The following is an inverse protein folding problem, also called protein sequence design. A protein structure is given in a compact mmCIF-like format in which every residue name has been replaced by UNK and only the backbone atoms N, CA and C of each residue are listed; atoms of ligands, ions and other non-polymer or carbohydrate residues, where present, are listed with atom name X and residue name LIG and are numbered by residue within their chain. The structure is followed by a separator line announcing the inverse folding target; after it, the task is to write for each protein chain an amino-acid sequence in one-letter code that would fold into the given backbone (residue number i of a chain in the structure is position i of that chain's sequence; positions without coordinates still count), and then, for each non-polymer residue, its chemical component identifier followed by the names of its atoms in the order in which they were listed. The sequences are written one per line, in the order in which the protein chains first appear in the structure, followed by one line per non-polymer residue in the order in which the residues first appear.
data_IF_550157682537
#
_entry.id   IF_550157682537
#
_cell.length_a   1.000
_cell.length_b   1.000
_cell.length_c   1.000
_cell.angle_alpha   90.00
_cell.angle_beta   90.00
_cell.angle_gamma   90.00
#
_symmetry.space_group_name_H-M   'P 1'
#
loop_
_entity.id
_entity.type
_entity.pdbx_description
1 polymer ?
#
# COMPACT_ATOMS: atom_id res chain seq x y z
N UNK A 1 -17.25 -0.20 75.32
CA UNK A 1 -16.34 0.65 74.44
C UNK A 1 -14.49 0.56 74.83
N UNK A 2 -14.02 -0.28 74.09
CA UNK A 2 -13.24 0.60 72.96
C UNK A 2 -12.97 -0.62 71.98
N UNK A 3 -12.97 -0.71 70.72
CA UNK A 3 -12.98 -0.87 69.86
C UNK A 3 -12.12 -1.64 68.93
N UNK A 4 -11.75 -2.92 68.91
CA UNK A 4 -10.53 -3.12 67.86
C UNK A 4 -10.39 -2.54 66.71
N UNK A 5 -9.43 -2.50 66.26
CA UNK A 5 -9.04 -1.63 64.70
C UNK A 5 -8.28 -2.99 63.76
N UNK A 6 -8.57 -3.52 63.36
CA UNK A 6 -8.45 -4.08 61.81
C UNK A 6 -8.23 -3.26 60.68
N UNK A 7 -6.78 -2.78 59.91
CA UNK A 7 -7.18 -2.53 59.08
C UNK A 7 -5.57 -2.78 57.99
N UNK A 8 -5.46 -3.96 57.70
CA UNK A 8 -4.89 -4.00 55.91
C UNK A 8 -3.33 -3.03 55.77
N UNK A 9 -2.27 -3.89 56.10
CA UNK A 9 -1.37 -3.84 54.77
C UNK A 9 -1.74 -3.11 53.11
N UNK A 10 -1.95 -2.72 52.23
CA UNK A 10 -1.77 -2.56 51.26
C UNK A 10 0.03 -2.97 50.46
N UNK A 11 -0.58 -3.94 49.98
CA UNK A 11 1.08 -4.07 49.33
C UNK A 11 0.56 -3.09 47.83
N UNK A 12 1.58 -2.47 47.79
CA UNK A 12 1.72 -1.60 46.05
C UNK A 12 2.25 -2.54 45.30
N UNK A 13 1.12 -3.10 44.21
CA UNK A 13 1.62 -3.97 43.01
C UNK A 13 2.00 -2.95 42.38
N UNK A 14 3.47 -2.65 42.24
CA UNK A 14 3.96 -1.90 41.10
C UNK A 14 3.85 -3.30 40.05
N UNK A 15 3.03 -3.09 39.07
CA UNK A 15 2.11 -3.52 37.27
C UNK A 15 2.99 -2.18 36.97
N UNK A 16 4.43 -1.86 36.61
CA UNK A 16 4.94 -1.01 35.99
C UNK A 16 4.44 -1.59 33.96
N UNK A 17 3.85 -1.65 33.55
CA UNK A 17 3.93 -2.02 32.29
C UNK A 17 4.56 -1.40 31.38
N UNK A 18 5.53 -2.05 31.28
CA UNK A 18 6.89 -1.59 30.52
C UNK A 18 5.99 -1.40 29.05
N UNK A 19 5.76 -0.62 28.22
CA UNK A 19 5.21 -0.68 27.26
C UNK A 19 6.67 -1.01 26.05
N UNK A 20 7.04 -2.04 25.92
CA UNK A 20 7.94 -2.59 24.88
C UNK A 20 7.65 -1.55 24.18
N UNK A 21 7.88 -1.11 23.17
CA UNK A 21 7.95 -0.65 21.59
C UNK A 21 7.95 -1.96 20.97
N UNK A 22 7.00 -2.57 20.95
CA UNK A 22 6.87 -3.73 19.94
C UNK A 22 6.86 -3.27 18.60
N UNK A 23 8.08 -3.73 17.99
CA UNK A 23 8.38 -3.34 16.85
C UNK A 23 7.76 -3.81 15.27
N UNK A 24 6.60 -3.09 15.11
CA UNK A 24 5.26 -3.00 14.18
C UNK A 24 5.85 -2.75 12.67
N UNK A 25 6.04 -3.52 11.99
CA UNK A 25 6.11 -3.49 10.31
C UNK A 25 5.07 -2.36 9.45
N UNK A 26 5.79 -1.37 9.32
CA UNK A 26 5.01 0.06 9.29
C UNK A 26 4.43 -0.87 6.94
N UNK A 27 3.48 -0.53 6.99
CA UNK A 27 2.85 -0.90 5.32
C UNK A 27 2.35 0.43 5.16
N UNK A 28 2.70 0.93 4.08
CA UNK A 28 1.74 1.98 3.57
C UNK A 28 1.28 1.44 2.03
N UNK A 29 -0.02 1.98 2.42
CA UNK A 29 -0.76 1.39 0.71
C UNK A 29 -1.26 2.98 0.29
N UNK A 30 -1.66 3.28 -0.99
CA UNK A 30 -1.77 3.96 -1.52
C UNK A 30 -2.73 4.39 -2.79
N UNK A 31 -4.01 4.72 -2.60
CA UNK A 31 -4.90 5.14 -3.77
C UNK A 31 -4.78 6.21 -4.31
N UNK A 32 -5.39 6.37 -5.75
CA UNK A 32 -5.29 7.55 -6.19
C UNK A 32 -6.43 8.14 -6.34
N UNK A 33 -6.86 9.37 -5.74
CA UNK A 33 -8.31 10.39 -5.71
C UNK A 33 -8.94 10.67 -7.24
N UNK A 34 -9.80 11.48 -6.80
CA UNK A 34 -10.74 12.18 -8.25
C UNK A 34 -9.70 12.27 -8.83
N UNK A 35 -9.72 11.95 -10.73
CA UNK A 35 -9.37 12.97 -11.59
C UNK A 35 -10.48 13.41 -12.62
N UNK A 36 -10.11 14.35 -13.27
CA UNK A 36 -10.76 15.00 -14.39
C UNK A 36 -12.72 15.04 -14.07
N UNK A 37 -13.16 13.90 -14.76
CA UNK A 37 -15.00 13.97 -14.38
C UNK A 37 -14.85 13.12 -13.77
N UNK A 38 -13.97 11.54 -13.02
CA UNK A 38 -14.08 11.37 -12.96
C UNK A 38 -13.96 11.30 -10.74
N UNK A 39 -14.79 11.52 -10.55
CA UNK A 39 -15.25 11.96 -8.69
C UNK A 39 -15.09 10.50 -7.98
N UNK A 40 -14.95 9.62 -8.49
CA UNK A 40 -14.67 8.60 -7.73
C UNK A 40 -13.50 7.42 -8.49
N UNK A 41 -12.71 6.81 -7.39
CA UNK A 41 -11.37 6.39 -7.78
C UNK A 41 -11.81 4.92 -7.48
N UNK A 42 -11.59 3.76 -8.38
CA UNK A 42 -11.27 2.73 -7.63
C UNK A 42 -10.59 2.27 -6.98
N UNK A 43 -9.35 2.87 -7.04
CA UNK A 43 -8.08 2.48 -6.52
C UNK A 43 -8.24 2.54 -4.99
N UNK A 44 -8.41 4.36 -4.86
CA UNK A 44 -9.15 4.71 -3.37
C UNK A 44 -10.10 3.82 -2.83
N UNK A 45 -11.30 3.58 -3.56
CA UNK A 45 -12.46 3.05 -2.62
C UNK A 45 -12.15 1.65 -2.34
N UNK A 46 -10.93 1.18 -2.41
CA UNK A 46 -10.93 -0.21 -2.42
C UNK A 46 -9.53 0.01 -1.39
N UNK A 47 -8.74 0.93 -1.54
CA UNK A 47 -7.91 1.25 -0.50
C UNK A 47 -7.91 1.59 1.36
N UNK A 48 -9.33 2.44 0.81
CA UNK A 48 -9.88 2.97 2.12
C UNK A 48 -10.31 2.25 2.85
N UNK A 49 -11.29 0.98 2.57
CA UNK A 49 -11.22 -0.19 3.49
C UNK A 49 -10.84 -1.28 3.63
N UNK A 50 -9.49 -1.17 3.43
CA UNK A 50 -8.02 -1.65 4.06
C UNK A 50 -8.23 -1.67 5.72
N UNK A 51 -8.39 0.01 6.40
CA UNK A 51 -8.08 -0.56 7.95
C UNK A 51 -9.33 -1.31 8.61
N UNK A 52 -10.28 -1.63 8.30
CA UNK A 52 -11.79 -2.19 8.40
C UNK A 52 -11.43 -3.97 8.14
N UNK A 53 -10.87 -3.94 7.41
CA UNK A 53 -10.23 -5.42 6.85
C UNK A 53 -9.18 -5.68 7.89
N UNK A 54 -8.05 -4.81 8.43
CA UNK A 54 -6.87 -5.27 9.46
C UNK A 54 -7.30 -5.54 10.61
N UNK A 55 -8.83 -4.72 11.50
CA UNK A 55 -8.83 -4.85 12.32
C UNK A 55 -9.49 -6.43 12.60
N UNK A 56 -10.50 -6.76 11.58
CA UNK A 56 -10.90 -8.68 11.75
C UNK A 56 -9.73 -9.50 12.02
N UNK A 57 -8.51 -9.34 11.72
CA UNK A 57 -7.42 -9.70 11.22
C UNK A 57 -7.30 -10.25 12.88
N UNK A 58 -6.74 -8.86 13.51
CA UNK A 58 -6.63 -9.06 15.46
C UNK A 58 -5.39 -8.75 15.33
N UNK A 59 -4.69 -8.66 16.44
CA UNK A 59 -3.09 -8.60 16.31
C UNK A 59 -2.27 -9.87 15.88
N UNK A 60 -2.59 -10.71 15.36
CA UNK A 60 -2.27 -11.93 14.95
C UNK A 60 -0.73 -11.21 13.66
N UNK A 61 -1.14 -10.06 13.49
CA UNK A 61 0.14 -9.43 12.39
C UNK A 61 0.78 -8.40 13.39
N UNK A 62 1.68 -8.10 13.59
CA UNK A 62 2.51 -7.07 13.90
C UNK A 62 2.65 -6.12 13.12
N UNK A 63 1.46 -5.48 12.36
CA UNK A 63 1.61 -4.27 11.49
C UNK A 63 0.82 -3.19 11.80
N UNK A 64 1.97 -1.92 11.33
CA UNK A 64 1.39 -0.66 11.67
C UNK A 64 0.85 -0.11 9.98
N UNK A 65 -0.47 -0.64 10.15
CA UNK A 65 -0.88 0.03 8.24
C UNK A 65 -1.07 1.38 8.24
N UNK A 66 -0.76 2.06 7.54
CA UNK A 66 -0.55 3.62 6.88
C UNK A 66 -1.71 3.39 5.56
N UNK A 67 -2.99 4.30 5.57
CA UNK A 67 -3.76 4.21 3.95
C UNK A 67 -3.56 5.87 3.58
N UNK A 68 -3.16 6.18 2.41
CA UNK A 68 -3.27 7.65 2.35
C UNK A 68 -3.91 7.60 0.70
N UNK A 69 -4.72 8.65 0.67
CA UNK A 69 -5.07 9.36 -0.85
C UNK A 69 -4.39 9.81 -1.55
N UNK A 70 -3.52 9.79 -2.82
CA UNK A 70 -2.90 10.63 -4.07
C UNK A 70 -3.50 11.18 -4.89
N UNK A 71 -3.46 12.72 -5.12
CA UNK A 71 -3.46 13.32 -5.82
C UNK A 71 -2.97 12.82 -7.62
N UNK A 72 -4.15 12.92 -8.59
CA UNK A 72 -3.36 12.96 -9.38
C UNK A 72 -2.69 14.04 -10.20
N UNK A 73 -1.80 14.42 -10.05
CA UNK A 73 -1.09 15.26 -10.12
C UNK A 73 0.69 15.24 -10.25
N UNK A 74 1.49 15.61 -10.87
CA UNK A 74 2.73 15.18 -11.21
C UNK A 74 3.62 16.06 -9.78
N UNK A 75 3.68 17.07 -9.41
CA UNK A 75 4.20 17.71 -8.33
C UNK A 75 3.82 17.46 -7.39
N UNK A 76 2.37 16.99 -6.88
CA UNK A 76 1.92 16.39 -5.92
C UNK A 76 2.12 14.62 -5.61
N UNK A 77 2.36 14.08 -6.84
CA UNK A 77 2.81 13.06 -6.62
C UNK A 77 4.44 12.68 -5.86
N UNK A 78 5.61 13.43 -6.01
CA UNK A 78 6.76 13.77 -6.22
C UNK A 78 6.77 14.44 -4.17
N UNK A 79 5.90 15.31 -4.32
CA UNK A 79 5.84 16.02 -2.91
C UNK A 79 5.43 14.61 -1.74
N UNK A 80 4.71 13.95 -2.14
CA UNK A 80 3.93 13.03 -1.28
C UNK A 80 4.38 11.98 -1.20
N UNK A 81 5.40 11.47 -2.12
CA UNK A 81 6.29 10.51 -2.11
C UNK A 81 7.33 10.09 -1.38
N UNK A 82 8.19 11.55 -1.03
CA UNK A 82 9.00 11.88 -0.04
C UNK A 82 8.68 12.40 1.24
N UNK A 83 7.44 12.68 0.88
CA UNK A 83 7.03 13.35 2.96
C UNK A 83 6.63 12.06 3.36
N UNK A 84 5.42 10.63 2.75
CA UNK A 84 5.29 9.94 3.41
C UNK A 84 6.67 8.90 3.92
N UNK A 85 7.77 8.94 2.76
CA UNK A 85 8.43 7.95 3.74
C UNK A 85 9.52 8.36 4.41
N UNK A 86 9.66 10.10 4.86
CA UNK A 86 10.15 10.65 5.69
C UNK A 86 9.57 10.38 7.02
N UNK A 87 8.15 10.36 6.93
CA UNK A 87 6.99 10.58 8.09
C UNK A 87 7.27 9.24 8.42
N UNK A 88 6.70 8.21 7.84
CA UNK A 88 6.90 6.85 8.17
C UNK A 88 8.10 5.78 8.15
N UNK A 89 8.60 6.03 7.15
CA UNK A 89 10.28 5.47 7.27
C UNK A 89 9.30 3.81 6.83
N UNK A 90 8.00 3.79 6.23
CA UNK A 90 7.50 2.34 5.79
C UNK A 90 8.81 1.29 5.07
N UNK A 91 8.48 -0.29 5.58
CA UNK A 91 8.78 -1.29 5.29
C UNK A 91 8.57 -1.27 3.77
N UNK A 92 7.56 -1.78 3.66
CA UNK A 92 6.54 -1.66 2.78
C UNK A 92 5.58 -0.73 2.01
N UNK A 93 5.95 -0.23 0.50
CA UNK A 93 5.10 0.63 0.36
C UNK A 93 4.11 -0.42 -0.88
N UNK A 94 2.55 -0.02 -0.97
CA UNK A 94 2.32 -0.90 -2.45
C UNK A 94 1.00 0.67 -2.84
N UNK A 95 1.38 0.90 -3.88
CA UNK A 95 0.43 1.75 -4.69
C UNK A 95 -0.86 1.38 -5.39
N UNK A 96 -1.62 1.50 -5.57
CA UNK A 96 -2.91 1.30 -5.75
C UNK A 96 -3.51 2.04 -6.87
N UNK A 97 -3.57 1.44 -8.79
CA UNK A 97 -4.09 2.63 -9.55
C UNK A 97 -5.31 1.52 -9.90
N UNK A 98 -6.16 2.45 -10.94
CA UNK A 98 -7.21 2.08 -11.68
C UNK A 98 -7.14 2.38 -13.18
N UNK A 99 -7.31 0.68 -13.83
CA UNK A 99 -7.01 0.92 -14.78
C UNK A 99 -8.04 0.43 -15.67
N UNK A 100 -8.40 0.95 -16.81
CA UNK A 100 -9.74 0.45 -17.76
C UNK A 100 -9.67 -0.51 -18.92
N UNK A 101 -8.57 -1.02 -18.72
CA UNK A 101 -7.84 -2.32 -19.75
C UNK A 101 -7.52 -4.02 -18.51
N UNK A 102 -7.49 -3.06 -16.98
CA UNK A 102 -7.39 -4.43 -16.31
C UNK A 102 -8.87 -5.37 -16.02
N UNK A 103 -8.88 -6.58 -16.00
CA UNK A 103 -10.29 -7.25 -15.61
C UNK A 103 -9.82 -7.92 -14.28
N UNK A 104 -8.45 -7.78 -13.70
CA UNK A 104 -8.57 -8.54 -12.87
C UNK A 104 -7.34 -7.59 -11.80
N UNK A 105 -6.95 -7.93 -10.90
CA UNK A 105 -5.82 -7.35 -10.43
C UNK A 105 -4.32 -7.58 -11.21
N UNK A 106 -3.56 -6.28 -11.63
CA UNK A 106 -2.27 -6.40 -12.32
C UNK A 106 -1.40 -5.90 -11.52
N UNK A 107 -0.33 -6.92 -11.20
CA UNK A 107 0.83 -6.49 -10.42
C UNK A 107 2.10 -6.17 -11.49
N UNK A 108 2.68 -5.00 -11.26
CA UNK A 108 3.58 -4.35 -11.75
C UNK A 108 4.91 -4.65 -11.44
N UNK A 109 5.99 -5.62 -11.86
CA UNK A 109 7.47 -5.44 -11.97
C UNK A 109 8.03 -4.39 -12.04
N UNK A 110 7.83 -3.63 -12.63
CA UNK A 110 8.92 -2.73 -12.89
C UNK A 110 8.12 -1.15 -13.08
N UNK A 111 8.95 0.13 -13.29
CA UNK A 111 8.90 1.44 -13.59
C UNK A 111 10.15 1.84 -14.69
N UNK A 112 9.50 2.59 -15.22
CA UNK A 112 10.30 3.50 -16.26
C UNK A 112 10.08 4.99 -15.49
N UNK A 113 11.29 5.30 -15.91
CA UNK A 113 11.58 7.28 -15.90
C UNK A 113 11.41 8.00 -16.62
N UNK A 114 10.56 7.43 -17.98
CA UNK A 114 10.85 8.42 -19.34
C UNK A 114 9.34 7.98 -20.13
N UNK A 115 9.22 8.53 -21.46
CA UNK A 115 8.45 8.69 -22.03
C UNK A 115 6.41 8.83 -21.36
N UNK A 116 7.05 9.85 -20.31
CA UNK A 116 5.28 10.75 -20.21
C UNK A 116 5.02 11.89 -21.31
N UNK A 117 3.66 11.31 -21.95
CA UNK A 117 3.30 12.13 -22.77
C UNK A 117 2.37 13.30 -22.45
N UNK A 118 1.77 12.29 -21.44
CA UNK A 118 -0.11 12.40 -20.68
C UNK A 118 0.09 13.86 -19.64
N UNK A 119 -0.59 14.84 -19.78
CA UNK A 119 -0.66 16.07 -19.17
C UNK A 119 -1.26 15.49 -17.98
N UNK A 120 -0.98 15.93 -16.88
CA UNK A 120 -1.83 15.89 -15.58
C UNK A 120 -3.16 16.99 -15.40
N UNK A 121 -3.99 16.84 -14.08
CA UNK A 121 -5.15 17.28 -13.77
C UNK A 121 -4.75 19.04 -14.07
N UNK A 122 -3.54 19.67 -13.71
CA UNK A 122 -2.72 20.77 -13.70
C UNK A 122 -2.37 21.46 -15.14
N UNK A 123 -2.43 20.48 -16.20
CA UNK A 123 -1.79 20.52 -17.61
C UNK A 123 0.15 20.61 -17.29
N UNK A 124 0.32 19.97 -16.15
CA UNK A 124 1.65 19.70 -16.47
C UNK A 124 2.17 17.85 -16.84
N UNK A 125 3.44 17.75 -17.07
CA UNK A 125 3.99 17.04 -17.78
C UNK A 125 5.63 17.04 -16.96
N UNK A 126 5.94 15.82 -16.69
CA UNK A 126 7.51 16.01 -15.86
C UNK A 126 8.06 16.06 -17.43
N UNK A 127 9.31 16.65 -17.07
CA UNK A 127 10.70 17.27 -18.11
C UNK A 127 11.32 15.97 -18.17
N UNK A 128 11.61 15.78 -19.28
CA UNK A 128 12.78 14.48 -19.72
C UNK A 128 13.77 15.06 -20.86
N UNK A 129 14.19 16.18 -20.64
CA UNK A 129 15.18 17.15 -21.39
C UNK A 129 16.69 16.28 -20.37
N UNK A 130 17.09 15.61 -21.44
CA UNK A 130 18.76 14.96 -21.29
C UNK A 130 18.29 13.40 -19.95
N UNK A 131 17.20 12.98 -19.73
CA UNK A 131 17.56 11.63 -19.06
C UNK A 131 17.63 10.66 -19.76
N UNK A 132 18.73 9.73 -19.43
CA UNK A 132 19.06 8.69 -19.73
C UNK A 132 17.51 7.59 -19.23
N UNK A 133 17.58 6.83 -20.06
CA UNK A 133 16.23 5.81 -20.01
C UNK A 133 16.86 4.82 -19.01
N UNK A 134 16.14 4.40 -17.59
CA UNK A 134 16.17 3.73 -16.83
C UNK A 134 15.31 2.79 -16.51
N UNK A 135 15.46 1.81 -16.48
CA UNK A 135 14.35 0.90 -15.77
C UNK A 135 14.17 0.30 -14.27
N UNK A 136 13.61 0.66 -13.54
CA UNK A 136 13.81 -0.02 -11.75
C UNK A 136 12.88 -0.95 -12.05
N UNK A 137 13.35 -1.94 -11.09
CA UNK A 137 12.33 -3.43 -10.29
C UNK A 137 12.08 -3.55 -9.28
N UNK A 138 10.89 -3.74 -8.90
CA UNK A 138 10.34 -4.69 -7.63
C UNK A 138 11.78 -5.47 -6.83
N UNK A 139 12.09 -5.52 -5.81
CA UNK A 139 12.77 -6.47 -4.73
C UNK A 139 11.53 -7.64 -4.39
N UNK A 140 9.73 -7.18 -4.67
CA UNK A 140 9.02 -8.06 -4.53
C UNK A 140 9.07 -9.28 -5.10
N UNK A 141 8.98 -10.86 -4.52
CA UNK A 141 8.77 -11.61 -5.87
C UNK A 141 7.00 -11.90 -6.74
N UNK A 142 7.14 -11.37 -7.03
CA UNK A 142 5.95 -10.73 -7.76
C UNK A 142 5.63 -12.28 -8.49
N UNK A 143 5.75 -12.70 -9.25
CA UNK A 143 5.22 -14.82 -9.01
C UNK A 143 4.98 -14.94 -8.10
N UNK A 144 5.29 -15.25 -7.30
CA UNK A 144 4.91 -15.92 -5.71
C UNK A 144 3.65 -15.07 -5.50
N UNK A 145 3.85 -13.84 -5.31
CA UNK A 145 2.40 -12.99 -4.96
C UNK A 145 1.27 -13.53 -5.67
N UNK A 146 1.59 -12.80 -7.02
CA UNK A 146 0.35 -13.75 -8.07
C UNK A 146 -0.02 -15.15 -7.60
N UNK A 147 0.43 -16.06 -7.51
CA UNK A 147 0.12 -17.41 -7.79
C UNK A 147 -0.49 -17.43 -5.88
N UNK A 148 0.16 -16.48 -4.89
CA UNK A 148 -0.62 -16.59 -3.57
C UNK A 148 -1.88 -16.14 -3.84
N UNK A 149 -2.74 -14.94 -4.38
CA UNK A 149 -3.52 -14.53 -5.18
C UNK A 149 -4.48 -15.20 -5.02
N UNK A 150 -4.00 -15.88 -6.76
CA UNK A 150 -4.69 -16.57 -7.32
C UNK A 150 -4.72 -18.33 -6.92
N UNK A 151 -4.09 -18.55 -5.90
CA UNK A 151 -4.14 -20.35 -5.22
C UNK A 151 -5.86 -19.58 -3.81
N UNK A 152 -6.36 -18.69 -3.81
CA UNK A 152 -7.35 -17.83 -3.34
C UNK A 152 -8.43 -17.70 -3.71
N UNK A 153 -7.99 -17.60 -4.93
CA UNK A 153 -9.06 -17.12 -6.36
C UNK A 153 -10.42 -17.35 -6.06
N UNK A 154 -10.86 -18.89 -5.57
CA UNK A 154 -12.36 -19.48 -5.58
C UNK A 154 -13.16 -18.42 -4.17
N UNK A 155 -12.26 -18.59 -3.08
CA UNK A 155 -12.59 -18.14 -2.08
C UNK A 155 -12.80 -16.28 -1.64
N UNK A 156 -11.67 -15.86 -2.53
CA UNK A 156 -11.96 -14.34 -2.41
C UNK A 156 -12.42 -13.40 -3.75
N UNK A 157 -12.93 -14.19 -4.38
CA UNK A 157 -13.35 -14.06 -5.71
C UNK A 157 -12.06 -13.03 -7.03
N UNK A 158 -11.40 -13.19 -6.75
CA UNK A 158 -10.43 -12.47 -7.22
C UNK A 158 -9.01 -12.78 -7.63
N UNK A 159 -8.55 -12.34 -9.27
CA UNK A 159 -7.84 -12.84 -9.69
C UNK A 159 -6.77 -12.03 -9.95
N UNK A 160 -4.95 -12.23 -10.32
CA UNK A 160 -4.27 -11.73 -9.87
C UNK A 160 -3.21 -11.98 -11.65
N UNK A 161 -2.68 -11.20 -12.49
CA UNK A 161 -1.90 -10.93 -13.33
C UNK A 161 -0.84 -10.37 -13.08
N UNK A 162 0.51 -10.20 -13.82
CA UNK A 162 1.48 -10.01 -14.07
C UNK A 162 1.96 -8.94 -14.82
N UNK A 163 2.47 -7.99 -15.36
CA UNK A 163 2.73 -6.59 -15.89
C UNK A 163 4.16 -6.36 -15.86
N UNK A 164 5.25 -5.74 -16.56
CA UNK A 164 6.03 -4.96 -17.08
C UNK A 164 6.02 -3.76 -17.33
N UNK A 165 4.88 -3.36 -17.63
CA UNK A 165 4.28 -1.56 -17.81
C UNK A 165 3.17 -1.59 -17.03
N UNK A 166 3.42 -0.26 -16.24
CA UNK A 166 2.27 0.55 -15.43
C UNK A 166 2.01 1.69 -16.34
N UNK A 167 2.69 1.36 -17.36
CA UNK A 167 1.78 2.75 -18.61
C UNK A 167 3.24 3.97 -18.75
N UNK A 168 2.57 5.49 -18.65
CA UNK A 168 3.01 6.12 -18.90
C UNK A 168 2.68 7.28 -18.47
N UNK A 169 1.89 7.53 -17.47
CA UNK A 169 1.35 8.43 -16.48
C UNK A 169 1.62 8.35 -14.76
N UNK A 170 0.71 8.83 -14.30
CA UNK A 170 1.06 9.01 -12.81
C UNK A 170 1.09 7.80 -11.93
N UNK A 171 0.72 6.93 -12.12
CA UNK A 171 0.98 5.14 -12.19
C UNK A 171 1.84 5.04 -11.99
N UNK A 172 3.03 5.16 -13.22
CA UNK A 172 3.97 4.35 -14.00
C UNK A 172 5.61 5.26 -12.83
N UNK A 173 4.20 7.36 -13.04
CA UNK A 173 5.47 7.95 -12.35
C UNK A 173 5.76 7.82 -10.36
N UNK A 174 4.30 7.53 -9.83
CA UNK A 174 4.63 7.27 -8.52
C UNK A 174 5.30 5.74 -8.29
N UNK A 175 5.07 5.11 -8.84
CA UNK A 175 6.17 3.42 -8.74
C UNK A 175 7.31 3.69 -8.91
N UNK A 176 7.48 4.56 -9.70
CA UNK A 176 9.58 4.72 -10.20
C UNK A 176 9.90 5.50 -9.03
N UNK A 177 9.20 6.88 -8.60
CA UNK A 177 9.82 7.62 -7.51
C UNK A 177 10.06 6.73 -6.38
N UNK A 178 8.87 5.75 -6.08
CA UNK A 178 9.04 5.12 -5.08
C UNK A 178 10.06 3.93 -4.85
N UNK A 179 10.37 3.71 -6.03
CA UNK A 179 11.43 2.54 -6.57
C UNK A 179 12.74 2.86 -6.15
N UNK A 180 13.08 4.63 -6.43
CA UNK A 180 14.08 5.00 -6.80
C UNK A 180 14.70 5.37 -5.14
N UNK A 181 13.59 5.42 -4.08
CA UNK A 181 14.24 5.63 -2.81
C UNK A 181 15.29 4.25 -2.51
N UNK A 182 15.31 2.79 -2.92
CA UNK A 182 15.81 1.76 -2.72
C UNK A 182 16.06 1.07 -1.43
N UNK A 183 15.29 1.92 -0.47
CA UNK A 183 15.00 1.43 0.97
C UNK A 183 13.58 0.19 1.36
N UNK A 184 12.82 0.78 0.57
CA UNK A 184 11.42 0.18 0.91
C UNK A 184 11.28 -1.32 0.18
N UNK A 185 10.19 -2.41 0.07
CA UNK A 185 10.06 -3.19 -0.82
C UNK A 185 8.72 -2.11 -1.55
N UNK A 186 8.73 -2.27 -2.46
CA UNK A 186 8.01 -0.84 -3.48
C UNK A 186 6.93 -1.90 -4.43
N UNK A 187 5.60 -2.17 -4.55
CA UNK A 187 4.77 -2.80 -5.50
C UNK A 187 3.77 -1.93 -5.91
N UNK A 188 3.39 -2.02 -7.32
CA UNK A 188 2.39 -1.25 -8.07
C UNK A 188 1.33 -2.58 -8.17
N UNK A 189 0.17 -2.40 -8.23
CA UNK A 189 -0.96 -2.98 -8.58
C UNK A 189 -1.86 -1.99 -9.00
N UNK A 190 -2.17 -2.31 -10.08
CA UNK A 190 -3.15 -2.24 -11.05
C UNK A 190 -4.49 -3.02 -10.95
N UNK A 191 -6.11 -1.96 -10.82
CA UNK A 191 -7.36 -2.97 -10.61
C UNK A 191 -8.03 -1.93 -11.28
N UNK A 192 -8.86 -2.93 -11.48
CA UNK A 192 -9.98 -3.00 -12.42
C UNK A 192 -11.12 -1.64 -11.94
N UNK A 193 -12.02 -1.35 -12.78
CA UNK A 193 -12.96 -0.12 -12.09
C UNK A 193 -14.05 -1.19 -11.86
N UNK A 194 -14.71 -0.26 -11.02
CA UNK A 194 -15.80 -0.30 -10.02
C UNK A 194 -16.58 -1.42 -10.95
N UNK A 195 -17.13 -1.28 -11.98
CA UNK A 195 -18.02 -2.22 -12.90
C UNK A 195 -17.87 -3.84 -12.80
N UNK A 196 -16.61 -3.52 -13.05
CA UNK A 196 -15.95 -5.29 -13.30
C UNK A 196 -15.85 -5.58 -11.95
N UNK A 197 -15.39 -5.44 -10.96
CA UNK A 197 -14.87 -5.42 -9.52
C UNK A 197 -15.72 -4.23 -8.52
N UNK A 198 -16.47 -4.89 -7.58
CA UNK A 198 -16.72 -3.76 -6.65
C UNK A 198 -15.28 -3.56 -5.52
N UNK A 199 -15.24 -2.34 -4.87
CA UNK A 199 -14.44 -1.87 -4.36
C UNK A 199 -13.59 -2.62 -3.11
N UNK A 200 -15.20 -3.55 -2.53
CA UNK A 200 -14.56 -4.52 -1.21
C UNK A 200 -14.08 -5.89 -2.15
N UNK A 201 -14.28 -6.32 -3.06
CA UNK A 201 -13.75 -7.78 -3.65
C UNK A 201 -12.20 -6.95 -3.86
N UNK A 202 -11.71 -5.77 -4.58
CA UNK A 202 -10.35 -5.18 -5.29
C UNK A 202 -9.65 -5.19 -3.44
N UNK A 203 -10.63 -4.90 -2.38
CA UNK A 203 -9.79 -4.59 -1.18
C UNK A 203 -9.38 -5.60 -0.66
N UNK A 204 -10.11 -6.87 -0.89
CA UNK A 204 -9.89 -8.25 -0.32
C UNK A 204 -8.66 -8.96 -0.90
N UNK A 205 -8.63 -8.43 -2.53
CA UNK A 205 -7.17 -9.02 -3.19
C UNK A 205 -6.04 -8.44 -2.58
N UNK A 206 -6.01 -7.03 -2.85
CA UNK A 206 -5.06 -6.22 -1.91
C UNK A 206 -4.62 -6.94 -0.70
N UNK A 207 -5.35 -7.01 0.32
CA UNK A 207 -5.04 -7.79 1.51
C UNK A 207 -4.89 -9.05 1.44
N UNK A 208 -4.39 -9.50 0.45
CA UNK A 208 -4.17 -11.13 0.73
C UNK A 208 -2.77 -10.94 -0.02
N UNK A 209 -2.45 -9.99 -1.41
CA UNK A 209 -1.06 -9.17 -1.08
C UNK A 209 -0.09 -8.70 0.08
N UNK A 210 -1.14 -7.53 0.80
CA UNK A 210 0.05 -7.48 1.74
C UNK A 210 -0.12 -8.83 3.07
N UNK A 211 -0.89 -9.13 2.93
CA UNK A 211 -0.59 -10.36 4.15
C UNK A 211 0.49 -11.20 3.43
N UNK A 212 0.59 -12.01 2.08
CA UNK A 212 1.86 -12.54 1.82
C UNK A 212 3.10 -11.51 1.80
N UNK A 213 3.31 -10.55 1.54
CA UNK A 213 4.54 -9.49 1.77
C UNK A 213 4.71 -9.48 3.39
N UNK A 214 4.21 -9.15 4.07
CA UNK A 214 3.96 -8.77 5.42
C UNK A 214 4.90 -9.97 6.29
N UNK A 215 4.03 -11.24 5.79
CA UNK A 215 4.68 -12.62 6.28
C UNK A 215 5.99 -12.62 5.65
N UNK A 216 6.59 -12.69 4.70
CA UNK A 216 7.87 -12.80 3.89
C UNK A 216 8.56 -11.78 4.94
N UNK A 217 8.22 -10.56 4.57
CA UNK A 217 9.39 -9.54 5.54
C UNK A 217 9.67 -10.15 6.83
N UNK A 218 8.76 -10.55 7.91
CA UNK A 218 8.90 -10.40 9.21
C UNK A 218 9.48 -12.03 9.60
N UNK A 219 9.08 -12.78 8.66
CA UNK A 219 10.63 -13.98 8.40
C UNK A 219 11.89 -13.74 7.58
N UNK A 220 12.22 -12.74 7.42
CA UNK A 220 13.66 -12.48 7.06
C UNK A 220 14.05 -11.07 8.20
N UNK A 221 13.54 -10.88 9.15
CA UNK A 221 14.24 -10.81 9.99
C UNK A 221 14.29 -11.27 11.86
#
# INVERSE_FOLDING_TARGET
MTRLSFYVVVQESKNSFKMENEVRLTVLVTGFGPFGSHKINASWEAVKQLPELFKTLGDSMKINLIVEEIPVAYKQVSFKVKELWEKYKPSIIMHVGVSRLATCLVIERQANNNGYIKSDIFNNCPEEEDIDSQILKTTCDVKKICEAVNRKSDEINCKASISDDAGRYLCEYIYYQSLSIGEPQVLFVHVPDLHIYPSSKTAQGILEILLFLSKTAIELK
#
